data_IF_405172154888
#
_entry.id   IF_405172154888
#
_cell.length_a   1.000
_cell.length_b   1.000
_cell.length_c   1.000
_cell.angle_alpha   90.00
_cell.angle_beta   90.00
_cell.angle_gamma   90.00
#
_symmetry.space_group_name_H-M   'P 1'
#
loop_
_entity.id
_entity.type
_entity.pdbx_description
1 polymer ?
#
# COMPACT_ATOMS: atom_id res chain seq x y z
N UNK A 1 9.19 -23.89 62.21
CA UNK A 1 9.26 -24.98 61.32
C UNK A 1 7.49 -24.35 60.79
N UNK A 2 7.01 -23.96 59.84
CA UNK A 2 8.04 -23.24 58.78
C UNK A 2 7.02 -22.40 58.20
N UNK A 3 7.56 -20.91 57.62
CA UNK A 3 6.82 -20.31 56.94
C UNK A 3 6.88 -20.42 55.49
N UNK A 4 5.82 -20.77 54.55
CA UNK A 4 5.62 -20.76 52.85
C UNK A 4 5.66 -19.89 52.33
N UNK A 5 6.28 -18.90 52.15
CA UNK A 5 5.80 -17.67 51.25
C UNK A 5 5.45 -17.85 50.08
N UNK A 6 5.02 -17.20 49.89
CA UNK A 6 4.74 -16.96 47.36
C UNK A 6 5.21 -17.69 47.24
N UNK A 7 4.78 -17.96 45.72
CA UNK A 7 5.63 -17.65 44.50
C UNK A 7 4.37 -17.32 43.74
N UNK A 8 4.60 -15.99 43.44
CA UNK A 8 4.07 -15.08 42.70
C UNK A 8 4.74 -15.36 41.53
N UNK A 9 4.91 -16.08 40.44
CA UNK A 9 5.77 -15.66 39.39
C UNK A 9 4.59 -16.50 37.86
N UNK A 10 3.54 -16.39 37.71
CA UNK A 10 2.68 -15.61 36.16
C UNK A 10 3.69 -15.42 35.64
N UNK A 11 4.58 -15.77 34.89
CA UNK A 11 5.62 -15.55 33.75
C UNK A 11 5.20 -14.73 32.99
N UNK A 12 4.93 -13.39 33.06
CA UNK A 12 4.73 -12.25 32.07
C UNK A 12 5.70 -12.53 30.59
N UNK A 13 5.04 -12.69 29.85
CA UNK A 13 5.50 -12.82 28.48
C UNK A 13 6.81 -11.32 28.29
N UNK A 14 8.47 -12.10 28.24
CA UNK A 14 9.21 -10.52 27.80
C UNK A 14 8.53 -9.59 27.01
N UNK A 15 8.42 -8.39 27.71
CA UNK A 15 7.93 -7.41 26.81
C UNK A 15 9.13 -7.28 25.91
N UNK A 16 7.73 -6.88 24.96
CA UNK A 16 8.10 -7.32 23.23
C UNK A 16 9.13 -5.32 23.43
N UNK A 17 9.07 -4.64 22.59
CA UNK A 17 9.38 -3.80 21.65
C UNK A 17 8.42 -2.92 21.83
N UNK A 18 8.81 -1.78 23.06
CA UNK A 18 7.61 -0.33 22.98
C UNK A 18 6.77 -0.22 22.26
N UNK A 19 5.36 0.36 21.89
CA UNK A 19 4.62 0.32 20.86
C UNK A 19 5.40 2.03 20.23
N UNK A 20 5.50 1.57 19.10
CA UNK A 20 5.65 2.44 17.97
C UNK A 20 4.72 3.93 17.93
N UNK A 21 3.19 3.30 18.26
CA UNK A 21 2.31 4.15 18.14
C UNK A 21 1.06 4.21 19.63
N UNK A 22 1.07 5.48 19.97
CA UNK A 22 0.30 5.70 20.72
C UNK A 22 -1.38 5.81 20.79
N UNK A 23 -1.97 5.08 21.93
CA UNK A 23 -3.39 4.94 21.45
C UNK A 23 -4.29 5.66 21.07
N UNK A 24 -3.86 7.34 21.28
CA UNK A 24 -4.16 7.96 20.41
C UNK A 24 -4.17 8.14 18.99
N UNK A 25 -3.29 7.75 18.33
CA UNK A 25 -2.50 7.74 16.92
C UNK A 25 -3.33 6.37 16.54
N UNK A 26 -3.56 5.25 17.38
CA UNK A 26 -4.30 4.11 17.06
C UNK A 26 -6.12 4.53 16.99
N UNK A 27 -6.51 4.89 17.44
CA UNK A 27 -7.46 5.57 17.68
C UNK A 27 -7.75 6.58 16.91
N UNK A 28 -7.10 7.29 16.25
CA UNK A 28 -6.72 8.34 14.79
C UNK A 28 -6.94 7.47 13.64
N UNK A 29 -6.22 6.35 13.42
CA UNK A 29 -5.65 5.52 12.93
C UNK A 29 -7.18 4.63 12.30
N UNK A 30 -7.85 4.18 13.35
CA UNK A 30 -8.83 3.11 12.89
C UNK A 30 -9.94 4.51 12.49
N UNK A 31 -10.21 5.49 12.46
CA UNK A 31 -11.09 6.09 12.87
C UNK A 31 -11.16 7.13 11.30
N UNK A 32 -9.91 7.64 10.82
CA UNK A 32 -9.54 8.33 9.94
C UNK A 32 -9.13 7.50 8.75
N UNK A 33 -8.75 6.35 8.67
CA UNK A 33 -7.51 5.22 7.89
C UNK A 33 -6.13 5.87 7.44
N UNK A 34 -6.13 6.98 7.99
CA UNK A 34 -4.69 7.37 7.97
C UNK A 34 -3.79 8.56 8.85
N UNK A 35 -2.63 7.78 8.86
CA UNK A 35 -1.63 9.02 9.90
C UNK A 35 -0.47 9.35 9.15
N UNK A 36 -0.22 10.50 9.66
CA UNK A 36 1.71 11.22 9.10
C UNK A 36 2.74 10.67 10.59
N UNK A 37 3.58 10.68 10.11
CA UNK A 37 4.39 9.28 11.09
C UNK A 37 5.91 10.00 10.76
N UNK A 38 6.80 11.13 11.52
CA UNK A 38 8.71 10.86 11.15
C UNK A 38 8.78 9.58 10.25
N UNK A 39 9.47 9.92 9.19
CA UNK A 39 10.35 8.60 8.82
C UNK A 39 11.37 8.41 9.49
N UNK A 40 11.82 7.18 9.99
CA UNK A 40 13.02 6.43 10.37
C UNK A 40 13.73 6.72 9.39
N UNK A 41 14.87 7.33 10.25
CA UNK A 41 16.25 7.82 9.50
C UNK A 41 16.93 7.11 8.11
N UNK A 42 16.79 5.45 8.42
CA UNK A 42 17.57 4.67 7.71
C UNK A 42 16.05 4.71 6.22
N UNK A 43 14.88 4.66 6.42
CA UNK A 43 14.09 4.53 5.12
C UNK A 43 14.09 6.00 4.71
N UNK A 44 14.36 6.92 5.70
CA UNK A 44 14.68 8.62 4.75
C UNK A 44 15.86 8.20 3.85
N UNK A 45 17.16 8.27 4.32
CA UNK A 45 18.31 8.16 3.60
C UNK A 45 17.82 7.30 2.13
N UNK A 46 17.43 6.40 2.48
CA UNK A 46 16.86 4.99 1.20
C UNK A 46 15.95 5.74 0.07
N UNK A 47 15.26 6.31 0.71
CA UNK A 47 14.05 7.15 0.17
C UNK A 47 14.64 8.50 -0.72
N UNK A 48 15.26 8.49 -0.04
CA UNK A 48 15.94 10.30 -1.08
C UNK A 48 17.52 9.68 -2.10
N UNK A 49 17.99 8.18 -2.05
CA UNK A 49 18.70 7.90 -2.77
C UNK A 49 18.01 7.31 -3.96
N UNK A 50 16.85 6.78 -3.35
CA UNK A 50 15.94 6.11 -4.46
C UNK A 50 15.09 7.47 -5.57
N UNK A 51 14.97 8.07 -4.97
CA UNK A 51 14.69 9.92 -5.62
C UNK A 51 15.78 10.24 -6.44
N UNK A 52 16.60 10.34 -5.91
CA UNK A 52 18.01 10.57 -7.40
C UNK A 52 17.97 9.80 -8.07
N UNK A 53 17.92 8.18 -7.96
CA UNK A 53 18.26 7.14 -8.79
C UNK A 53 17.28 7.40 -9.88
N UNK A 54 15.93 7.58 -9.34
CA UNK A 54 14.36 7.35 -10.26
C UNK A 54 14.99 8.50 -11.08
N UNK A 55 15.01 9.57 -10.30
CA UNK A 55 15.33 11.13 -11.45
C UNK A 55 15.73 10.42 -12.47
N UNK A 56 17.27 10.01 -12.21
CA UNK A 56 17.64 9.74 -13.74
C UNK A 56 17.25 8.65 -14.61
N UNK A 57 16.36 7.74 -14.11
CA UNK A 57 15.78 6.77 -14.86
C UNK A 57 14.63 7.66 -15.77
N UNK A 58 13.99 8.31 -15.15
CA UNK A 58 12.96 9.03 -15.79
C UNK A 58 13.42 10.06 -16.26
N UNK A 59 14.62 10.84 -16.65
CA UNK A 59 15.44 11.29 -17.51
C UNK A 59 15.69 10.72 -19.05
N UNK A 60 15.60 9.42 -19.11
CA UNK A 60 15.31 8.09 -20.57
C UNK A 60 14.19 8.74 -21.10
N UNK A 61 14.27 8.31 -22.23
CA UNK A 61 13.07 8.26 -23.11
C UNK A 61 12.19 7.84 -22.88
N UNK A 62 11.00 7.48 -23.56
CA UNK A 62 9.91 6.64 -22.98
C UNK A 62 9.92 5.21 -23.56
N UNK A 63 10.75 4.97 -24.65
CA UNK A 63 11.01 3.86 -25.70
C UNK A 63 12.00 2.97 -24.35
N UNK A 64 12.91 3.76 -24.13
CA UNK A 64 14.33 3.03 -23.34
C UNK A 64 13.75 2.66 -21.93
N UNK A 65 12.91 3.42 -21.48
CA UNK A 65 12.07 3.39 -20.15
C UNK A 65 11.16 1.94 -20.12
N UNK A 66 10.04 1.86 -20.90
CA UNK A 66 9.79 0.49 -21.77
C UNK A 66 11.01 -0.84 -22.36
N UNK A 67 11.98 -0.27 -22.43
CA UNK A 67 12.81 -1.37 -22.17
C UNK A 67 13.42 -2.30 -21.46
N UNK A 68 14.10 -1.32 -20.58
CA UNK A 68 14.38 -1.29 -19.09
C UNK A 68 13.66 -2.12 -18.43
N UNK A 69 12.19 -1.71 -18.15
CA UNK A 69 11.06 -2.32 -17.31
C UNK A 69 9.99 -2.17 -17.85
N UNK A 70 9.64 -3.28 -18.69
CA UNK A 70 8.28 -3.82 -19.72
C UNK A 70 7.10 -3.59 -18.94
N UNK A 71 6.25 -3.28 -19.11
CA UNK A 71 4.95 -3.39 -18.96
C UNK A 71 4.18 -4.09 -18.58
N UNK A 72 3.98 -5.27 -17.30
CA UNK A 72 3.14 -6.62 -17.47
C UNK A 72 1.97 -6.01 -16.68
N UNK A 73 1.09 -7.37 -16.45
CA UNK A 73 0.23 -7.23 -15.59
C UNK A 73 -0.73 -6.24 -15.06
N UNK A 74 -1.51 -5.69 -15.91
CA UNK A 74 -2.38 -4.35 -16.06
C UNK A 74 -1.43 -2.80 -15.92
N UNK A 75 -0.87 -2.69 -14.60
CA UNK A 75 -0.21 -1.29 -13.96
C UNK A 75 0.37 -1.80 -12.99
N UNK A 76 0.44 -2.68 -12.38
CA UNK A 76 1.37 -3.48 -11.45
C UNK A 76 2.61 -3.85 -11.24
N UNK A 77 3.30 -3.98 -12.89
CA UNK A 77 4.43 -4.61 -13.20
C UNK A 77 5.04 -3.57 -13.98
N UNK A 78 6.30 -2.76 -13.70
CA UNK A 78 7.26 -2.49 -15.05
C UNK A 78 6.78 -1.12 -15.37
N UNK A 79 7.40 -0.39 -16.36
CA UNK A 79 7.03 1.05 -16.17
C UNK A 79 5.96 1.29 -16.95
N UNK A 80 5.45 2.70 -16.26
CA UNK A 80 3.78 3.28 -17.21
C UNK A 80 3.82 4.66 -17.34
N UNK A 81 3.10 5.27 -18.20
CA UNK A 81 2.97 6.34 -18.09
C UNK A 81 1.32 6.71 -18.23
N UNK A 82 0.52 8.18 -18.02
CA UNK A 82 -0.47 8.51 -17.86
C UNK A 82 -0.24 9.75 -18.09
N UNK A 83 -0.73 10.41 -20.21
CA UNK A 83 -0.28 11.56 -20.48
C UNK A 83 -0.99 12.41 -19.62
N UNK A 84 0.04 13.78 -19.30
CA UNK A 84 -0.33 15.28 -18.76
C UNK A 84 -0.78 14.33 -17.04
N UNK A 85 -0.64 13.45 -16.77
CA UNK A 85 -1.08 13.11 -15.18
C UNK A 85 0.61 13.02 -14.52
N UNK A 86 1.07 11.57 -15.12
CA UNK A 86 2.38 11.07 -14.25
C UNK A 86 2.82 10.09 -14.88
N UNK A 87 4.11 9.47 -14.79
CA UNK A 87 4.55 7.92 -15.30
C UNK A 87 5.36 7.35 -13.74
N UNK A 88 5.57 6.70 -13.93
CA UNK A 88 6.03 5.28 -13.14
C UNK A 88 6.95 4.35 -13.43
N UNK A 89 7.40 3.39 -12.48
CA UNK A 89 7.38 2.01 -12.35
C UNK A 89 6.82 1.62 -11.57
N UNK A 90 6.26 0.58 -11.32
CA UNK A 90 6.15 -0.71 -10.91
C UNK A 90 6.93 -1.68 -10.18
N UNK A 91 7.69 -1.92 -9.20
CA UNK A 91 8.42 -3.03 -8.69
C UNK A 91 7.65 -4.31 -7.80
N UNK A 92 7.80 -5.29 -8.27
CA UNK A 92 7.08 -6.30 -7.99
C UNK A 92 8.54 -7.53 -7.31
N UNK A 93 9.29 -7.50 -8.28
CA UNK A 93 10.59 -8.59 -7.73
C UNK A 93 11.99 -7.45 -8.43
N UNK A 94 13.34 -7.48 -8.28
CA UNK A 94 14.26 -8.06 -9.37
C UNK A 94 14.26 -8.12 -11.17
N UNK A 95 14.37 -7.66 -11.55
CA UNK A 95 14.20 -8.04 -13.40
C UNK A 95 15.68 -8.40 -13.73
N UNK A 96 17.11 -7.89 -13.29
CA UNK A 96 17.70 -7.21 -13.46
C UNK A 96 19.16 -7.83 -13.14
N UNK A 97 18.31 -9.12 -11.48
CA UNK A 97 19.34 -10.38 -11.62
C UNK A 97 20.11 -11.27 -12.42
N UNK A 98 20.93 -11.56 -12.40
CA UNK A 98 21.57 -12.77 -12.74
C UNK A 98 21.51 -13.72 -14.69
N UNK A 99 21.34 -12.04 -15.21
CA UNK A 99 21.97 -12.57 -16.57
C UNK A 99 21.79 -11.33 -17.23
N UNK A 100 22.55 -10.76 -17.86
CA UNK A 100 22.08 -9.43 -19.25
C UNK A 100 23.34 -9.05 -20.26
N UNK A 101 23.12 -9.75 -21.30
CA UNK A 101 24.13 -9.93 -22.50
C UNK A 101 23.05 -8.43 -23.44
N UNK A 102 22.33 -7.93 -22.62
CA UNK A 102 21.46 -6.70 -23.55
C UNK A 102 21.54 -5.84 -23.03
N UNK A 103 21.54 -4.87 -21.49
CA UNK A 103 21.89 -3.66 -21.54
C UNK A 103 23.27 -3.50 -21.62
N UNK A 104 23.32 -1.67 -22.12
CA UNK A 104 24.40 -1.22 -22.48
C UNK A 104 25.32 -1.06 -20.92
N UNK A 105 26.31 -0.79 -20.95
CA UNK A 105 27.59 -0.37 -19.82
C UNK A 105 27.29 0.94 -19.35
N UNK A 106 26.36 2.01 -20.14
CA UNK A 106 25.54 2.93 -18.73
C UNK A 106 25.01 2.94 -18.32
N UNK A 107 23.76 1.72 -18.40
CA UNK A 107 22.09 1.56 -18.17
C UNK A 107 22.59 0.37 -17.05
N UNK A 108 23.25 -0.86 -17.29
CA UNK A 108 23.32 -1.49 -15.69
C UNK A 108 23.63 -1.17 -14.60
N UNK A 109 24.54 0.08 -14.26
CA UNK A 109 24.32 0.93 -13.14
C UNK A 109 23.17 1.65 -12.32
N UNK A 110 22.63 2.30 -14.00
CA UNK A 110 21.50 2.68 -13.35
C UNK A 110 20.20 1.92 -13.16
N UNK A 111 20.08 1.31 -13.38
CA UNK A 111 19.14 0.14 -13.32
C UNK A 111 19.62 -0.80 -12.13
N UNK A 112 20.75 -1.37 -11.87
CA UNK A 112 21.13 -1.99 -10.48
C UNK A 112 21.06 -0.88 -9.66
N UNK A 113 21.53 0.19 -9.33
CA UNK A 113 21.23 1.09 -8.14
C UNK A 113 19.69 1.58 -7.67
N UNK A 114 18.53 1.44 -8.94
CA UNK A 114 17.26 1.64 -8.69
C UNK A 114 16.76 0.66 -8.29
N UNK A 115 17.17 -0.64 -8.38
CA UNK A 115 16.75 -1.80 -7.89
C UNK A 115 16.85 -2.10 -6.44
N UNK A 116 18.28 -1.97 -6.18
CA UNK A 116 19.19 -1.92 -4.81
C UNK A 116 18.19 -0.87 -3.58
N UNK A 117 18.14 0.28 -4.32
CA UNK A 117 17.56 1.86 -3.22
C UNK A 117 15.66 0.61 -3.48
N UNK A 118 15.16 0.49 -4.21
CA UNK A 118 14.07 -0.16 -4.40
C UNK A 118 13.37 -1.13 -3.27
N UNK A 119 14.77 -2.26 -3.07
CA UNK A 119 14.95 -3.24 -2.55
C UNK A 119 14.71 -3.01 -1.08
N UNK A 120 15.66 -1.80 -0.75
CA UNK A 120 16.15 -1.97 0.65
C UNK A 120 15.08 -0.88 1.21
N UNK A 121 14.10 -0.20 0.10
CA UNK A 121 12.95 0.67 0.26
C UNK A 121 11.45 -0.20 0.76
N UNK A 122 11.71 -1.15 0.13
CA UNK A 122 10.57 -2.12 0.29
C UNK A 122 10.56 -2.87 2.02
N UNK A 123 12.10 -3.21 2.05
CA UNK A 123 12.23 -3.92 3.12
C UNK A 123 12.19 -3.26 4.90
N UNK A 124 12.73 -1.86 4.49
CA UNK A 124 12.89 -1.08 5.35
C UNK A 124 11.07 -0.14 6.01
N UNK A 125 10.47 -0.34 4.51
CA UNK A 125 8.96 0.06 4.79
C UNK A 125 8.06 -1.32 5.27
N UNK A 126 8.33 -2.06 4.61
CA UNK A 126 7.38 -3.62 5.09
C UNK A 126 7.56 -3.85 6.89
N UNK A 127 9.42 -3.45 7.63
CA UNK A 127 9.47 -3.44 8.33
C UNK A 127 8.83 -2.33 9.37
N UNK A 128 8.73 -1.21 9.20
CA UNK A 128 7.39 0.03 9.63
C UNK A 128 6.24 -0.68 9.67
N UNK A 129 5.60 -1.22 8.35
CA UNK A 129 3.95 -1.33 8.35
C UNK A 129 3.67 -2.68 9.58
N UNK A 130 4.74 -3.61 9.40
CA UNK A 130 4.56 -4.76 10.36
C UNK A 130 4.82 -4.41 11.76
N UNK A 131 6.02 -3.37 12.08
CA UNK A 131 5.31 -2.89 13.61
C UNK A 131 4.18 -2.19 14.10
N UNK A 132 3.78 -1.19 12.65
CA UNK A 132 2.44 -1.10 12.97
C UNK A 132 1.16 -1.77 13.02
N UNK A 133 1.29 -3.03 12.36
CA UNK A 133 0.27 -4.19 12.26
C UNK A 133 0.31 -4.56 13.83
N UNK A 134 1.73 -5.02 14.39
CA UNK A 134 1.86 -5.78 15.86
C UNK A 134 1.20 -4.31 16.75
N UNK A 135 1.17 -3.01 17.32
CA UNK A 135 0.52 -2.11 17.47
C UNK A 135 -0.85 -2.30 17.28
N UNK A 136 -1.46 -2.20 16.11
CA UNK A 136 -3.09 -2.52 16.34
C UNK A 136 -3.31 -3.87 16.78
N UNK A 137 -2.85 -5.32 16.65
CA UNK A 137 -2.70 -6.18 17.03
C UNK A 137 -2.94 -6.47 18.82
N UNK A 138 -2.01 -5.47 18.92
CA UNK A 138 -2.26 -5.50 20.34
C UNK A 138 -3.09 -5.19 21.12
N UNK A 139 -3.05 -3.39 20.63
CA UNK A 139 -4.56 -2.77 21.00
C UNK A 139 -5.60 -3.82 20.75
N UNK A 140 -6.06 -4.01 19.69
CA UNK A 140 -7.25 -5.49 19.80
C UNK A 140 -7.06 -7.01 20.61
N UNK A 141 -6.33 -6.94 21.32
CA UNK A 141 -6.17 -7.83 22.33
C UNK A 141 -5.78 -9.58 21.56
N UNK A 142 -5.30 -9.08 20.18
CA UNK A 142 -5.35 -10.54 19.96
C UNK A 142 -3.77 -10.98 19.34
N UNK A 143 -3.27 -12.40 19.20
CA UNK A 143 -2.48 -12.96 19.35
C UNK A 143 -1.43 -12.67 17.69
N UNK A 144 0.09 -12.05 17.71
CA UNK A 144 1.05 -11.58 17.14
C UNK A 144 1.04 -12.52 16.12
N UNK A 145 0.60 -13.77 16.19
CA UNK A 145 1.27 -15.10 15.05
C UNK A 145 -0.08 -15.06 13.99
N UNK A 146 -1.16 -13.96 13.89
CA UNK A 146 -1.88 -13.92 12.99
C UNK A 146 -1.18 -13.28 11.68
N UNK A 147 -0.10 -13.18 11.53
CA UNK A 147 0.85 -12.43 10.77
C UNK A 147 1.17 -13.44 10.15
N UNK A 148 1.83 -14.20 10.53
CA UNK A 148 2.82 -15.16 10.03
C UNK A 148 2.89 -15.50 8.76
N UNK A 149 1.37 -16.26 8.65
CA UNK A 149 0.76 -16.56 7.07
C UNK A 149 0.69 -15.63 6.08
N UNK A 150 0.13 -14.29 6.39
CA UNK A 150 -0.24 -13.07 5.98
C UNK A 150 0.59 -12.46 5.12
N UNK A 151 1.58 -12.30 6.19
CA UNK A 151 2.99 -12.15 5.59
C UNK A 151 4.36 -12.54 5.04
N UNK A 152 4.08 -13.80 4.92
CA UNK A 152 4.71 -14.76 4.51
C UNK A 152 5.15 -14.69 2.79
N UNK A 153 6.39 -13.77 2.78
CA UNK A 153 7.07 -13.64 1.50
C UNK A 153 6.80 -12.17 0.88
N UNK A 154 6.26 -11.26 1.81
CA UNK A 154 6.06 -9.98 1.51
C UNK A 154 7.17 -8.97 2.11
N UNK A 155 7.60 -9.31 2.95
CA UNK A 155 9.01 -8.11 3.78
C UNK A 155 10.13 -8.17 2.81
N UNK A 156 10.49 -8.97 1.86
CA UNK A 156 11.85 -8.76 1.08
C UNK A 156 10.92 -8.80 -0.44
N UNK A 157 11.74 -7.53 -1.43
CA UNK A 157 11.53 -7.31 -2.38
C UNK A 157 12.17 -9.47 -3.40
N UNK A 158 11.05 -9.81 -4.02
CA UNK A 158 11.53 -10.93 -4.80
C UNK A 158 12.83 -10.44 -5.41
N UNK A 159 13.88 -11.83 -5.94
CA UNK A 159 14.77 -11.88 -7.04
C UNK A 159 14.59 -11.95 -8.32
N UNK A 160 13.19 -12.59 -8.64
CA UNK A 160 12.70 -12.97 -10.05
C UNK A 160 11.13 -13.24 -9.65
N UNK A 161 10.82 -13.09 -10.94
CA UNK A 161 8.83 -13.28 -11.11
C UNK A 161 8.01 -14.57 -10.88
N UNK A 162 9.23 -15.69 -10.62
CA UNK A 162 8.37 -16.62 -9.93
C UNK A 162 7.67 -16.55 -8.80
N UNK A 163 8.18 -15.76 -7.69
CA UNK A 163 7.69 -15.32 -6.53
C UNK A 163 6.71 -14.49 -6.39
N UNK A 164 6.24 -13.77 -7.30
CA UNK A 164 5.79 -12.47 -7.29
C UNK A 164 4.68 -12.33 -6.19
N UNK A 165 4.73 -11.29 -4.89
CA UNK A 165 3.85 -11.19 -3.88
C UNK A 165 2.50 -10.11 -4.34
N UNK A 166 1.42 -10.23 -4.02
CA UNK A 166 0.61 -9.17 -3.91
C UNK A 166 1.52 -7.94 -3.49
N UNK A 167 2.16 -7.57 -2.63
CA UNK A 167 2.67 -6.26 -2.16
C UNK A 167 3.33 -5.62 -3.48
N UNK A 168 3.64 -4.20 -3.15
CA UNK A 168 4.17 -3.76 -4.46
C UNK A 168 4.83 -2.55 -3.82
N UNK A 169 5.87 -2.00 -4.49
CA UNK A 169 6.41 -0.26 -4.84
C UNK A 169 6.49 -0.01 -5.95
N UNK A 170 5.79 1.36 -5.52
CA UNK A 170 5.59 2.40 -7.04
C UNK A 170 6.78 3.62 -6.40
N UNK A 171 7.22 4.41 -7.75
CA UNK A 171 7.91 5.22 -7.99
C UNK A 171 7.42 6.19 -8.73
N UNK A 172 6.98 7.32 -8.46
CA UNK A 172 5.94 8.08 -9.46
C UNK A 172 6.72 9.56 -9.63
N UNK A 173 6.48 10.04 -10.62
CA UNK A 173 6.96 11.77 -11.06
C UNK A 173 5.51 11.72 -11.83
N UNK A 174 5.03 12.82 -10.93
CA UNK A 174 3.62 13.42 -11.27
C UNK A 174 4.35 14.79 -12.05
N UNK A 175 3.32 15.07 -13.22
CA UNK A 175 3.77 16.20 -14.25
C UNK A 175 3.68 17.86 -13.70
N UNK A 176 3.93 19.12 -13.78
CA UNK A 176 4.12 19.91 -12.71
C UNK A 176 2.49 20.38 -13.97
N UNK A 177 1.61 21.23 -12.69
CA UNK A 177 0.38 21.93 -12.83
C UNK A 177 -0.52 20.77 -13.25
N UNK A 178 -0.32 19.35 -13.44
CA UNK A 178 -1.36 18.68 -14.37
C UNK A 178 -1.48 17.66 -13.84
N UNK A 179 -0.42 17.37 -12.86
CA UNK A 179 -0.12 15.84 -12.46
C UNK A 179 -0.97 15.76 -11.01
N UNK A 180 -2.27 14.36 -11.53
CA UNK A 180 -2.81 14.43 -10.24
C UNK A 180 -2.86 12.71 -10.30
N UNK A 181 -3.78 12.38 -8.99
CA UNK A 181 -4.70 11.10 -8.59
C UNK A 181 -5.59 11.37 -8.39
N UNK A 182 -7.09 10.78 -8.82
CA UNK A 182 -7.85 10.82 -8.86
C UNK A 182 -8.17 10.07 -6.99
N UNK A 183 -9.25 10.48 -6.26
CA UNK A 183 -9.91 9.92 -4.84
C UNK A 183 -10.37 8.25 -4.68
N UNK A 184 -9.42 7.93 -3.92
CA UNK A 184 -9.83 6.55 -4.08
C UNK A 184 -8.74 5.55 -2.62
N UNK A 185 -8.97 4.45 -2.14
CA UNK A 185 -7.99 3.34 -1.35
C UNK A 185 -7.44 2.23 -1.84
N UNK A 186 -6.22 2.38 -0.51
CA UNK A 186 -5.81 1.35 -1.17
C UNK A 186 -6.38 -0.18 -1.11
N UNK A 187 -6.21 -1.11 -1.79
CA UNK A 187 -6.45 -2.43 -1.60
C UNK A 187 -5.50 -3.17 -0.63
N UNK A 188 -4.72 -3.07 -0.27
CA UNK A 188 -3.92 -3.58 0.88
C UNK A 188 -4.03 -3.49 2.32
N UNK A 189 -3.02 -3.86 2.94
CA UNK A 189 -3.12 -3.90 4.98
C UNK A 189 -3.35 -2.82 4.59
N UNK A 190 -1.60 -2.24 4.25
CA UNK A 190 -0.93 -0.52 5.16
C UNK A 190 -0.33 -0.12 3.52
N UNK A 191 -0.27 0.53 3.25
CA UNK A 191 0.53 1.71 2.59
C UNK A 191 1.52 2.58 3.34
N UNK A 192 2.47 3.02 2.90
CA UNK A 192 2.89 4.19 3.59
C UNK A 192 3.39 4.70 1.80
N UNK A 193 2.77 6.45 2.18
CA UNK A 193 3.22 7.25 1.14
C UNK A 193 3.97 8.09 1.20
N UNK A 194 5.06 8.15 0.80
CA UNK A 194 6.63 9.45 1.02
C UNK A 194 6.14 10.34 -0.23
N UNK A 195 6.63 11.47 -0.31
CA UNK A 195 6.25 12.47 -1.41
C UNK A 195 7.58 13.39 -0.87
N UNK A 196 8.62 14.13 -2.01
CA UNK A 196 9.21 15.29 -2.14
C UNK A 196 8.58 16.17 -1.78
N UNK A 197 7.40 16.75 -2.14
CA UNK A 197 6.65 17.78 -2.22
C UNK A 197 5.40 17.47 -1.79
N UNK A 198 3.90 18.69 -1.41
CA UNK A 198 2.90 18.88 -0.67
C UNK A 198 2.49 18.20 -2.32
N UNK A 199 1.25 17.75 -1.83
CA UNK A 199 -0.43 17.74 -3.22
C UNK A 199 -0.36 16.24 -2.73
N UNK A 200 0.08 15.24 -2.20
CA UNK A 200 -0.67 14.62 -1.13
C UNK A 200 -1.66 15.10 -0.71
N UNK A 201 -3.11 14.54 -0.62
CA UNK A 201 -4.58 14.96 0.58
C UNK A 201 -4.74 13.68 0.96
N UNK A 202 -5.69 14.02 2.33
CA UNK A 202 -6.05 12.91 2.64
C UNK A 202 -7.44 13.00 3.16
N UNK A 203 -9.11 12.39 3.46
CA UNK A 203 -9.49 12.50 3.99
C UNK A 203 -9.88 12.79 5.57
N UNK A 204 -10.85 14.15 5.83
CA UNK A 204 -10.69 13.97 7.29
C UNK A 204 -12.20 13.37 7.50
N UNK A 205 -12.34 11.96 7.78
CA UNK A 205 -13.78 11.60 8.04
C UNK A 205 -14.78 11.86 9.06
N UNK A 206 -13.78 12.62 9.68
CA UNK A 206 -14.66 13.19 11.32
C UNK A 206 -14.92 14.80 10.66
N UNK A 207 -14.30 15.50 9.73
CA UNK A 207 -15.19 16.31 9.48
C UNK A 207 -15.82 16.84 8.09
N UNK A 208 -15.48 15.71 7.54
CA UNK A 208 -16.39 15.57 6.37
C UNK A 208 -17.66 15.30 5.68
N UNK A 209 -18.33 15.51 5.25
CA UNK A 209 -19.76 14.98 4.83
C UNK A 209 -19.62 14.62 3.44
N UNK A 210 -20.61 13.75 2.79
CA UNK A 210 -21.15 13.21 1.67
C UNK A 210 -20.97 14.51 0.27
N UNK A 211 -21.82 15.81 0.66
CA UNK A 211 -21.50 16.61 0.05
C UNK A 211 -20.55 17.74 0.36
N UNK A 212 -19.55 17.60 1.15
CA UNK A 212 -18.66 18.50 2.01
C UNK A 212 -17.36 17.89 2.46
N UNK A 213 -16.64 17.16 1.19
CA UNK A 213 -15.23 16.68 1.77
C UNK A 213 -14.13 17.36 2.25
N UNK A 214 -13.71 17.56 3.39
CA UNK A 214 -12.47 18.16 3.78
C UNK A 214 -10.89 17.37 3.81
N UNK A 215 -10.11 17.84 2.74
CA UNK A 215 -8.99 17.22 2.48
C UNK A 215 -8.08 18.20 3.55
N UNK A 216 -7.25 17.63 3.96
CA UNK A 216 -5.68 17.74 4.68
C UNK A 216 -4.83 17.23 3.55
N UNK A 217 -3.86 18.47 3.30
CA UNK A 217 -2.50 17.92 2.99
C UNK A 217 -1.72 17.44 4.02
N UNK A 218 -1.19 16.10 3.44
CA UNK A 218 -0.35 15.22 4.29
C UNK A 218 0.36 15.74 5.01
N UNK A 219 1.36 16.06 4.00
CA UNK A 219 2.51 16.68 4.27
C UNK A 219 2.49 17.74 5.91
N UNK A 220 2.54 17.32 6.89
CA UNK A 220 2.68 18.38 8.30
C UNK A 220 4.29 17.89 8.73
N UNK A 221 5.24 18.15 7.63
CA UNK A 221 6.42 18.25 7.72
C UNK A 221 7.37 17.83 6.86
N UNK A 222 8.80 18.29 6.51
CA UNK A 222 10.11 17.89 6.12
C UNK A 222 9.88 16.20 6.84
N UNK A 223 10.22 15.36 5.98
CA UNK A 223 10.26 13.76 6.26
C UNK A 223 9.47 12.92 7.40
N UNK A 224 7.95 13.75 6.46
CA UNK A 224 6.91 12.49 6.87
C UNK A 224 6.88 11.31 6.12
N UNK A 225 6.13 10.08 7.02
CA UNK A 225 5.27 9.60 5.69
C UNK A 225 3.97 9.56 6.25
N UNK A 226 2.72 9.08 5.43
CA UNK A 226 1.30 8.87 5.01
C UNK A 226 1.39 7.65 5.14
N UNK A 227 0.68 6.57 6.58
CA UNK A 227 0.40 5.68 6.20
C UNK A 227 -1.08 5.48 5.79
N UNK A 228 -1.56 4.70 5.62
CA UNK A 228 -2.65 4.50 5.13
C UNK A 228 -3.22 3.03 5.50
N UNK A 229 -4.55 2.74 5.57
CA UNK A 229 -5.42 1.42 6.15
C UNK A 229 -5.73 1.22 4.55
N UNK A 230 -5.83 0.00 3.64
CA UNK A 230 -6.11 -0.18 2.49
C UNK A 230 -7.51 -1.49 3.24
N UNK A 231 -8.18 -1.80 2.16
CA UNK A 231 -9.41 -2.73 2.52
C UNK A 231 -9.14 -4.17 2.66
N UNK A 232 -8.13 -4.75 2.46
CA UNK A 232 -8.00 -5.95 2.95
C UNK A 232 -7.65 -6.04 4.62
N UNK A 233 -7.05 -4.74 4.98
CA UNK A 233 -7.01 -4.36 6.58
C UNK A 233 -8.23 -4.53 6.83
N UNK A 234 -9.23 -3.24 6.35
CA UNK A 234 -10.62 -3.60 6.74
C UNK A 234 -11.43 -4.93 6.95
N UNK A 235 -11.00 -5.37 5.86
CA UNK A 235 -11.95 -6.73 5.22
C UNK A 235 -11.66 -7.40 7.15
N UNK A 236 -10.43 -7.58 6.96
CA UNK A 236 -9.65 -8.61 8.64
C UNK A 236 -9.91 -8.33 9.95
N UNK A 237 -10.29 -7.22 9.47
CA UNK A 237 -10.45 -6.63 11.07
C UNK A 237 -12.23 -5.96 11.19
N UNK A 238 -13.19 -6.58 10.07
CA UNK A 238 -14.44 -6.53 10.40
C UNK A 238 -14.95 -5.18 10.49
N UNK A 239 -14.33 -3.87 9.68
CA UNK A 239 -14.66 -2.68 8.95
C UNK A 239 -13.71 -2.05 10.62
N UNK A 240 -13.74 -2.66 11.58
CA UNK A 240 -13.24 -1.84 12.61
C UNK A 240 -12.13 -0.63 12.02
N UNK A 241 -11.05 -0.90 11.45
CA UNK A 241 -10.33 -0.45 10.50
C UNK A 241 -10.66 0.34 9.55
N UNK A 242 -11.38 1.97 9.54
CA UNK A 242 -11.46 2.66 8.08
C UNK A 242 -10.86 2.57 7.27
N UNK A 243 -11.01 2.25 5.57
CA UNK A 243 -9.74 2.53 4.70
C UNK A 243 -9.43 4.11 4.94
N UNK A 244 -7.80 4.42 4.12
CA UNK A 244 -7.89 5.96 4.35
C UNK A 244 -8.24 6.33 2.80
N UNK A 245 -9.17 7.03 2.66
CA UNK A 245 -9.40 8.26 1.41
C UNK A 245 -8.36 9.10 0.96
N UNK A 246 -7.56 9.29 -0.36
CA UNK A 246 -6.16 9.99 -0.65
C UNK A 246 -6.82 10.04 -2.09
N UNK A 247 -6.26 11.20 -2.05
CA UNK A 247 -5.46 11.85 -3.47
C UNK A 247 -4.53 12.95 -4.18
N UNK A 248 -4.12 12.50 -4.72
CA UNK A 248 -3.36 13.43 -5.01
C UNK A 248 -3.64 14.85 -6.00
N UNK A 249 -3.38 15.98 -5.99
CA UNK A 249 -3.97 17.16 -6.43
C UNK A 249 -2.80 18.10 -7.12
N UNK A 250 -3.08 18.86 -8.01
CA UNK A 250 -1.95 19.47 -8.62
C UNK A 250 -0.71 20.05 -8.12
N UNK A 251 0.33 20.20 -8.46
CA UNK A 251 1.35 20.70 -8.00
C UNK A 251 2.07 21.74 -9.23
N UNK A 252 2.68 22.99 -8.93
CA UNK A 252 2.83 23.88 -9.94
C UNK A 252 4.23 23.57 -10.20
N UNK A 253 5.08 22.62 -9.46
CA UNK A 253 6.66 21.92 -10.03
C UNK A 253 6.50 20.56 -10.36
N UNK A 254 5.33 19.90 -10.11
CA UNK A 254 5.16 18.64 -10.07
C UNK A 254 5.48 17.79 -9.08
N UNK A 255 5.52 16.72 -8.82
CA UNK A 255 5.80 15.80 -7.84
C UNK A 255 6.48 14.60 -7.70
N UNK A 256 7.49 14.03 -6.83
CA UNK A 256 7.65 12.57 -6.86
C UNK A 256 7.17 12.24 -5.66
N UNK A 257 7.14 10.23 -5.62
CA UNK A 257 6.60 9.98 -4.50
C UNK A 257 6.87 8.67 -4.47
N UNK A 258 7.33 7.63 -3.81
CA UNK A 258 7.54 6.67 -3.40
C UNK A 258 6.13 5.88 -2.35
N UNK A 259 5.56 4.81 -3.15
CA UNK A 259 4.33 4.09 -2.24
C UNK A 259 4.85 2.97 -2.49
N UNK A 260 4.57 2.27 -0.88
CA UNK A 260 4.95 1.02 -0.67
C UNK A 260 3.88 0.33 -0.01
N UNK A 261 2.47 -0.45 -0.78
CA UNK A 261 1.91 -0.80 -0.41
C UNK A 261 2.40 -2.53 -0.24
N UNK A 262 1.81 -2.47 1.76
CA UNK A 262 2.00 -4.22 1.79
C UNK A 262 0.64 -4.79 1.76
N UNK A 263 0.39 -5.73 1.42
CA UNK A 263 -1.01 -6.89 0.98
C UNK A 263 -0.27 -8.27 1.20
N UNK A 264 -1.32 -8.61 1.56
CA UNK A 264 -1.14 -10.29 2.03
C UNK A 264 -0.35 -11.31 1.18
N UNK A 265 -0.09 -12.46 1.78
CA UNK A 265 0.60 -13.20 0.96
C UNK A 265 -0.28 -13.84 0.32
N UNK A 266 -0.01 -14.66 -0.98
CA UNK A 266 -0.61 -15.45 -1.99
C UNK A 266 -0.41 -16.76 -1.70
N UNK A 267 0.40 -17.02 -0.63
CA UNK A 267 1.15 -18.14 -0.44
C UNK A 267 -0.02 -19.04 0.43
N UNK A 268 -0.97 -18.38 1.31
CA UNK A 268 -1.25 -19.44 2.43
C UNK A 268 -2.60 -18.54 2.14
N UNK A 269 -3.73 -19.66 2.40
CA UNK A 269 -5.25 -19.13 2.89
C UNK A 269 -5.50 -18.54 3.71
N UNK A 270 -6.25 -17.15 4.10
CA UNK A 270 -6.77 -16.23 5.05
C UNK A 270 -7.49 -16.55 6.00
N UNK A 271 -7.35 -16.68 6.81
CA UNK A 271 -8.43 -17.77 8.45
C UNK A 271 -8.99 -16.18 9.13
N UNK A 272 -9.96 -15.87 8.69
CA UNK A 272 -10.93 -15.07 9.20
C UNK A 272 -11.35 -15.12 11.01
N UNK A 273 -11.21 -16.27 11.33
CA UNK A 273 -11.59 -16.42 12.78
C UNK A 273 -10.00 -16.09 13.81
N UNK A 274 -8.87 -15.95 13.21
CA UNK A 274 -8.05 -15.10 13.50
C UNK A 274 -8.51 -13.81 14.35
N UNK A 275 -9.44 -12.79 13.52
CA UNK A 275 -9.60 -11.81 13.27
C UNK A 275 -11.18 -11.61 14.20
N UNK A 276 -11.35 -12.72 14.77
CA UNK A 276 -12.58 -12.69 15.29
C UNK A 276 -14.07 -12.81 14.69
N UNK A 277 -13.95 -13.27 13.15
CA UNK A 277 -14.81 -13.49 12.20
C UNK A 277 -14.61 -15.22 11.65
N UNK A 278 -15.06 -15.76 10.31
CA UNK A 278 -15.08 -17.05 10.69
C UNK A 278 -14.46 -16.96 8.70
N UNK A 279 -14.34 -18.63 9.01
CA UNK A 279 -14.06 -18.88 7.68
C UNK A 279 -12.57 -19.22 7.01
N UNK A 280 -12.47 -20.03 6.27
CA UNK A 280 -11.20 -19.65 5.56
C UNK A 280 -10.90 -19.59 4.29
N UNK A 281 -10.80 -18.46 3.62
CA UNK A 281 -10.65 -17.91 2.42
C UNK A 281 -9.16 -18.18 1.46
N UNK A 282 -9.58 -18.60 0.17
CA UNK A 282 -8.06 -18.83 -0.71
C UNK A 282 -7.49 -17.01 -0.62
N UNK A 283 -6.17 -16.50 -0.84
CA UNK A 283 -5.68 -15.64 -0.92
C UNK A 283 -6.17 -15.06 -2.32
N UNK A 284 -6.14 -16.05 -2.88
CA UNK A 284 -7.06 -15.36 -4.45
C UNK A 284 -8.30 -14.64 -4.45
N UNK A 285 -9.26 -15.82 -3.48
CA UNK A 285 -10.24 -14.92 -3.88
C UNK A 285 -11.13 -13.94 -2.97
N UNK A 286 -10.08 -13.76 -2.13
CA UNK A 286 -9.89 -12.26 -0.90
C UNK A 286 -9.36 -11.58 -1.69
N UNK A 287 -8.02 -11.55 -2.72
CA UNK A 287 -7.78 -10.77 -3.30
C UNK A 287 -8.77 -10.00 -4.98
N UNK A 288 -9.51 -11.16 -5.02
CA UNK A 288 -10.49 -10.30 -6.18
C UNK A 288 -11.90 -9.82 -5.58
N UNK A 289 -11.97 -10.31 -3.89
CA UNK A 289 -13.48 -9.41 -3.38
C UNK A 289 -12.64 -8.14 -3.15
N UNK A 290 -12.02 -7.97 -3.22
CA UNK A 290 -11.50 -6.32 -2.07
C UNK A 290 -11.13 -5.65 -3.35
N UNK A 291 -10.93 -6.09 -4.80
CA UNK A 291 -10.91 -5.47 -6.12
C UNK A 291 -11.97 -5.38 -6.95
N UNK A 292 -13.39 -5.50 -6.05
CA UNK A 292 -15.10 -5.59 -7.00
C UNK A 292 -15.21 -3.83 -6.72
N UNK A 293 -15.55 -3.57 -7.82
CA UNK A 293 -16.24 -1.71 -7.65
C UNK A 293 -14.86 -1.12 -7.53
N UNK A 294 -13.90 -1.62 -7.89
CA UNK A 294 -12.66 -1.05 -7.92
C UNK A 294 -12.31 -0.53 -9.04
N UNK A 295 -11.64 0.93 -9.32
CA UNK A 295 -11.26 1.97 -10.81
C UNK A 295 -9.89 1.73 -10.45
N UNK A 296 -8.92 1.21 -11.49
CA UNK A 296 -7.28 1.56 -11.47
C UNK A 296 -6.94 3.37 -11.70
N UNK A 297 -7.02 3.74 -10.91
CA UNK A 297 -6.76 5.31 -10.93
C UNK A 297 -5.19 5.71 -11.25
N UNK A 298 -4.39 4.61 -11.73
CA UNK A 298 -2.98 4.36 -12.42
C UNK A 298 -2.85 4.42 -13.70
N UNK A 299 -4.16 4.04 -14.57
CA UNK A 299 -4.62 3.48 -15.99
C UNK A 299 -5.12 5.00 -16.72
N UNK A 300 -4.80 4.92 -17.60
CA UNK A 300 -5.23 6.08 -18.75
C UNK A 300 -6.76 6.28 -18.67
N UNK A 301 -7.19 7.60 -18.95
CA UNK A 301 -8.64 8.12 -18.90
C UNK A 301 -9.48 6.99 -19.43
N UNK A 302 -9.44 6.97 -20.80
CA UNK A 302 -10.30 5.73 -21.36
C UNK A 302 -10.56 4.96 -20.47
N UNK A 303 -9.73 3.91 -19.93
CA UNK A 303 -9.59 2.73 -19.08
C UNK A 303 -10.43 3.25 -17.72
N UNK A 304 -9.98 3.86 -17.14
CA UNK A 304 -11.16 4.75 -16.15
C UNK A 304 -12.44 4.47 -16.44
N UNK A 305 -13.04 5.66 -16.99
CA UNK A 305 -14.18 5.82 -17.65
C UNK A 305 -14.71 4.12 -17.86
N UNK A 306 -14.16 3.18 -19.01
CA UNK A 306 -14.57 1.79 -19.62
C UNK A 306 -14.57 1.30 -17.90
N UNK A 307 -14.21 1.36 -16.89
CA UNK A 307 -14.03 0.37 -15.59
C UNK A 307 -14.92 0.97 -14.91
N UNK A 308 -15.72 2.59 -14.91
CA UNK A 308 -16.89 3.20 -14.33
C UNK A 308 -17.90 2.83 -14.81
N UNK A 309 -18.16 2.70 -16.33
CA UNK A 309 -19.33 2.34 -16.88
C UNK A 309 -19.79 0.93 -16.35
N UNK A 310 -18.36 0.07 -16.82
CA UNK A 310 -19.10 -1.62 -16.17
C UNK A 310 -19.48 -1.49 -14.77
N UNK A 311 -18.85 -0.75 -13.68
CA UNK A 311 -19.08 -1.29 -12.93
C UNK A 311 -20.91 -0.89 -12.32
N UNK A 312 -21.00 0.74 -12.73
CA UNK A 312 -22.42 1.18 -13.53
C UNK A 312 -23.44 0.06 -14.01
N UNK A 313 -23.19 -0.32 -14.81
CA UNK A 313 -24.19 -1.65 -15.49
C UNK A 313 -24.18 -2.81 -14.68
N UNK A 314 -22.97 -3.21 -13.94
CA UNK A 314 -23.19 -3.92 -13.12
C UNK A 314 -24.08 -3.81 -11.86
N UNK A 315 -24.12 -2.32 -11.09
CA UNK A 315 -25.11 -1.92 -10.32
C UNK A 315 -26.16 -1.59 -10.58
N UNK A 316 -26.81 -1.30 -11.81
CA UNK A 316 -27.96 -1.42 -12.35
C UNK A 316 -28.70 -2.82 -12.58
N UNK A 317 -27.90 -3.37 -13.20
CA UNK A 317 -28.25 -5.19 -13.59
C UNK A 317 -28.84 -5.68 -11.88
N UNK A 318 -28.02 -5.39 -10.99
CA UNK A 318 -28.07 -5.94 -9.74
C UNK A 318 -29.07 -5.15 -9.19
N UNK A 319 -29.35 -3.88 -9.14
CA UNK A 319 -30.58 -3.43 -8.83
C UNK A 319 -32.23 -3.91 -9.60
N UNK A 320 -32.10 -3.74 -10.94
CA UNK A 320 -33.04 -4.94 -11.55
C UNK A 320 -33.33 -5.41 -10.99
N UNK A 321 -32.77 -7.01 -9.96
CA UNK A 321 -33.13 -8.48 -9.79
C UNK A 321 -33.63 -8.17 -8.41
N UNK A 322 -33.31 -6.89 -7.15
CA UNK A 322 -34.53 -6.60 -5.98
C UNK A 322 -35.64 -6.26 -6.68
N UNK A 323 -36.42 -6.53 -7.69
CA UNK A 323 -37.67 -6.08 -8.29
C UNK A 323 -38.53 -7.39 -7.39
N UNK A 324 -37.91 -8.51 -7.44
CA UNK A 324 -38.69 -10.04 -7.55
C UNK A 324 -38.55 -10.69 -6.44
N UNK A 325 -38.54 -10.07 -5.19
CA UNK A 325 -38.97 -10.77 -3.56
C UNK A 325 -40.26 -9.96 -3.32
N UNK A 326 -41.52 -10.22 -4.11
CA UNK A 326 -42.43 -10.31 -3.37
C UNK A 326 -42.72 -11.96 -3.90
N UNK A 327 -43.07 -12.21 -2.29
CA UNK A 327 -43.86 -13.73 -2.54
C UNK A 327 -42.45 -14.44 -2.01
N UNK A 328 -42.21 -15.02 -0.62
CA UNK A 328 -42.29 -16.21 0.36
C UNK A 328 -42.19 -16.10 1.41
N UNK A 329 -43.21 -16.12 2.44
CA UNK A 329 -44.02 -17.09 2.88
C UNK A 329 -42.75 -17.40 4.39
#
# INVERSE_FOLDING_TARGET
MGAEEDDDFARSPPPGSPPLLSEEQLLHLARQGWLSLPLPQNLLKTVANLFKSSARFFELTNREKAVLYPSKSGTEFGFYTVPNEKEYITFRCRIHTGYQPRLSSPQLPLVQNLEDYAAKAWQEGALLLWRILCDITRWSGLDLSIWNDILDGTQTMPDSEKQLPYTLLRVFRYSPATGFAEKHTDLGLLTICIGDRGGLEVLDRLKSTDDRPVWIDSRTGPHTATILVGQTLKALSNGMLSPGIHRVVENPSGRNSVVFALRHSPKHAVDFSLFGGHGLVSAKDLWKFIQVGKVNINSIKERRDAQRARHEAERLAAGDHQGWDVCRG
#
